data_IF_174500165304
#
_entry.id   IF_174500165304
#
_cell.length_a   1.000
_cell.length_b   1.000
_cell.length_c   1.000
_cell.angle_alpha   90.00
_cell.angle_beta   90.00
_cell.angle_gamma   90.00
#
_symmetry.space_group_name_H-M   'P 1'
#
loop_
_entity.id
_entity.type
_entity.pdbx_description
1 polymer ?
#
# COMPACT_ATOMS: atom_id res chain seq x y z
N UNK A 1 19.10 -17.55 -10.79
CA UNK A 1 17.41 -17.24 -10.60
C UNK A 1 17.54 -16.92 -9.47
N UNK A 2 16.65 -15.71 -9.35
CA UNK A 2 16.49 -14.51 -8.46
C UNK A 2 15.72 -15.63 -7.23
N UNK A 3 16.25 -15.95 -5.98
CA UNK A 3 15.78 -16.00 -4.79
C UNK A 3 14.08 -15.42 -4.56
N UNK A 4 12.86 -15.59 -4.37
CA UNK A 4 11.40 -15.35 -4.35
C UNK A 4 11.55 -14.46 -3.17
N UNK A 5 11.99 -13.49 -2.84
CA UNK A 5 11.92 -12.93 -1.71
C UNK A 5 10.57 -12.62 -1.47
N UNK A 6 10.42 -12.48 0.25
CA UNK A 6 8.73 -12.26 0.45
C UNK A 6 8.52 -10.83 -0.24
N UNK A 7 7.03 -10.67 -0.70
CA UNK A 7 6.46 -9.57 -1.00
C UNK A 7 6.65 -8.80 0.80
N UNK A 8 7.35 -7.22 0.42
CA UNK A 8 7.64 -6.25 1.65
C UNK A 8 5.98 -6.05 2.28
N UNK A 9 5.30 -6.05 2.79
CA UNK A 9 4.33 -5.86 3.62
C UNK A 9 4.17 -4.29 3.38
N UNK A 10 3.13 -3.86 3.16
CA UNK A 10 2.55 -2.62 2.70
C UNK A 10 3.15 -1.56 3.66
N UNK A 11 2.64 -1.54 5.25
CA UNK A 11 2.79 -0.51 6.28
C UNK A 11 4.07 -0.45 5.99
N UNK A 12 5.10 -0.81 5.81
CA UNK A 12 6.84 -0.82 5.36
C UNK A 12 7.43 -0.16 4.25
N UNK A 13 5.90 -0.10 3.44
CA UNK A 13 6.77 0.39 2.13
C UNK A 13 7.29 2.75 2.27
N UNK A 14 7.76 2.48 1.77
CA UNK A 14 8.35 3.62 1.62
C UNK A 14 7.49 4.97 0.69
N UNK A 15 7.67 5.80 0.72
CA UNK A 15 7.12 7.02 -0.56
C UNK A 15 6.89 6.63 -1.90
N UNK A 16 8.28 6.30 -2.26
CA UNK A 16 8.67 6.00 -3.82
C UNK A 16 8.16 4.65 -3.71
N UNK A 17 7.68 3.64 -2.67
CA UNK A 17 7.06 2.24 -3.10
C UNK A 17 5.35 2.71 -3.58
N UNK A 18 5.23 3.64 -2.47
CA UNK A 18 3.96 4.17 -2.93
C UNK A 18 3.38 4.81 -4.04
N UNK A 19 4.89 5.29 -4.94
CA UNK A 19 4.71 5.79 -5.83
C UNK A 19 4.40 4.63 -6.78
N UNK A 20 5.30 3.39 -6.93
CA UNK A 20 4.73 2.66 -7.52
C UNK A 20 4.12 1.71 -7.79
N UNK A 21 3.44 1.55 -6.68
CA UNK A 21 1.89 1.40 -6.69
C UNK A 21 1.07 2.28 -7.07
N UNK A 22 0.77 3.47 -6.61
CA UNK A 22 -0.25 4.51 -7.42
C UNK A 22 -0.12 4.11 -9.20
N UNK A 23 1.27 4.41 -8.99
CA UNK A 23 1.39 4.15 -11.22
C UNK A 23 1.22 3.36 -11.26
N UNK A 24 1.08 2.40 -10.80
CA UNK A 24 0.72 0.49 -11.13
C UNK A 24 -1.10 0.90 -11.18
N UNK A 25 -1.70 1.42 -10.18
CA UNK A 25 -3.06 1.15 -9.40
C UNK A 25 -3.71 2.06 -10.26
N UNK A 26 -3.57 3.28 -9.94
CA UNK A 26 -4.14 4.49 -10.22
C UNK A 26 -3.67 5.30 -11.58
N UNK A 27 -3.06 4.27 -12.38
CA UNK A 27 -2.07 5.17 -13.35
C UNK A 27 -2.83 5.73 -14.44
N UNK A 28 -4.33 6.07 -14.30
CA UNK A 28 -5.13 6.96 -15.09
C UNK A 28 -4.90 8.42 -14.22
N UNK A 29 -4.74 8.54 -13.08
CA UNK A 29 -4.64 9.34 -11.96
C UNK A 29 -3.60 10.25 -11.47
N UNK A 30 -2.58 9.13 -11.89
CA UNK A 30 -0.84 9.29 -11.55
C UNK A 30 -0.40 11.12 -11.67
N UNK A 31 -0.65 11.00 -12.77
CA UNK A 31 -0.51 12.32 -12.91
C UNK A 31 -0.81 13.77 -12.83
N UNK A 32 -2.08 13.37 -12.11
CA UNK A 32 -2.74 14.32 -11.21
C UNK A 32 -2.04 14.40 -9.65
N UNK A 33 -2.09 13.18 -9.29
CA UNK A 33 -2.12 13.09 -7.62
C UNK A 33 -0.56 12.64 -7.27
N UNK A 34 0.43 11.88 -7.73
CA UNK A 34 1.50 11.63 -7.89
C UNK A 34 2.58 12.72 -6.51
N UNK A 35 2.52 13.99 -7.22
CA UNK A 35 2.95 14.89 -6.47
C UNK A 35 2.73 15.67 -5.14
N UNK A 36 1.48 15.16 -4.98
CA UNK A 36 0.82 15.22 -3.77
C UNK A 36 1.45 14.56 -2.88
N UNK A 37 1.16 12.62 -3.19
CA UNK A 37 1.17 12.20 -2.22
C UNK A 37 3.11 11.99 -1.91
N UNK A 38 4.31 12.74 -3.26
CA UNK A 38 5.49 13.12 -2.50
C UNK A 38 5.64 14.09 -1.58
N UNK A 39 5.02 15.60 -1.75
CA UNK A 39 4.93 16.53 -1.06
C UNK A 39 4.54 16.09 0.48
N UNK A 40 3.75 15.66 0.51
CA UNK A 40 2.86 14.88 1.84
C UNK A 40 3.64 13.76 2.55
N UNK A 41 4.52 13.09 1.77
CA UNK A 41 5.29 12.08 1.81
C UNK A 41 4.09 10.88 2.80
N UNK A 42 3.59 10.28 1.93
CA UNK A 42 2.50 9.69 2.08
C UNK A 42 3.17 8.03 1.89
N UNK A 43 3.52 7.48 2.88
CA UNK A 43 4.53 5.93 3.06
C UNK A 43 2.66 5.07 2.98
N UNK A 44 3.69 3.74 3.19
CA UNK A 44 2.99 2.82 3.16
C UNK A 44 1.90 2.79 4.42
N UNK A 45 2.46 2.99 5.68
CA UNK A 45 2.25 3.44 7.31
C UNK A 45 0.78 4.50 7.01
N UNK A 46 1.00 5.80 6.33
CA UNK A 46 0.03 6.29 5.76
C UNK A 46 -1.08 5.94 4.94
N UNK A 47 -1.03 5.49 3.70
CA UNK A 47 -1.81 4.76 2.69
C UNK A 47 -2.69 3.88 3.50
N UNK A 48 -2.46 2.89 4.28
CA UNK A 48 -2.90 1.82 4.75
C UNK A 48 -4.23 2.36 5.83
N UNK A 49 -3.76 3.78 6.49
CA UNK A 49 -4.81 4.44 7.29
C UNK A 49 -5.36 5.56 7.00
N UNK A 50 -5.01 6.00 5.73
CA UNK A 50 -5.91 7.13 5.27
C UNK A 50 -7.83 7.21 5.12
N UNK A 51 -8.13 8.22 5.09
CA UNK A 51 -9.72 7.67 4.84
C UNK A 51 -10.12 8.97 3.63
N UNK A 52 -11.72 8.44 3.12
CA UNK A 52 -11.69 9.34 2.32
C UNK A 52 -11.70 10.93 2.15
N UNK A 53 -11.77 11.47 3.53
CA UNK A 53 -11.57 12.99 4.10
C UNK A 53 -10.46 13.06 3.94
N UNK A 54 -9.58 12.40 4.11
CA UNK A 54 -7.66 12.21 4.27
C UNK A 54 -7.93 12.34 3.18
N UNK A 55 -7.96 12.37 1.71
CA UNK A 55 -7.76 12.31 0.58
C UNK A 55 -8.90 13.79 -0.06
N UNK A 56 -9.54 13.96 0.39
CA UNK A 56 -10.25 15.70 0.18
C UNK A 56 -8.85 16.48 0.92
N UNK A 57 -8.49 16.35 2.09
CA UNK A 57 -7.68 16.93 3.03
C UNK A 57 -6.26 17.24 1.77
N UNK A 58 -5.89 15.83 1.27
CA UNK A 58 -4.79 15.73 1.00
C UNK A 58 -4.65 16.87 -0.81
N UNK A 59 -5.88 16.91 -1.15
CA UNK A 59 -6.35 17.58 -2.57
C UNK A 59 -6.85 17.03 -3.63
N UNK A 60 -7.58 15.37 -3.37
CA UNK A 60 -8.45 14.94 -4.14
C UNK A 60 -9.76 15.34 -4.39
N UNK A 61 -9.92 16.52 -4.68
CA UNK A 61 -11.48 16.84 -4.80
C UNK A 61 -12.55 16.50 -5.97
N UNK A 62 -12.24 16.05 -6.88
CA UNK A 62 -12.65 15.73 -7.92
C UNK A 62 -13.58 14.45 -7.32
N UNK A 63 -15.12 14.10 -6.93
CA UNK A 63 -15.50 12.84 -6.43
C UNK A 63 -15.18 11.31 -7.04
N UNK A 64 -15.28 11.72 -8.57
CA UNK A 64 -15.07 10.35 -9.26
C UNK A 64 -13.44 10.02 -9.81
N UNK A 65 -12.56 10.66 -9.47
CA UNK A 65 -11.41 10.50 -8.88
C UNK A 65 -10.93 10.10 -7.83
N UNK A 66 -11.35 10.52 -6.55
CA UNK A 66 -11.43 10.39 -5.33
C UNK A 66 -11.38 8.55 -5.28
N UNK A 67 -13.20 8.67 -5.52
CA UNK A 67 -13.58 7.30 -5.32
C UNK A 67 -12.37 5.66 -6.03
N UNK A 68 -12.56 6.41 -6.88
CA UNK A 68 -11.14 4.82 -7.86
C UNK A 68 -10.27 5.53 -6.85
N UNK A 69 -9.41 6.01 -6.59
CA UNK A 69 -8.11 6.13 -6.11
C UNK A 69 -8.41 5.36 -4.38
N UNK A 70 -9.55 5.94 -3.87
CA UNK A 70 -10.16 5.82 -2.51
C UNK A 70 -10.76 3.38 -2.66
N UNK A 71 -10.92 3.19 -3.92
CA UNK A 71 -11.35 1.97 -4.25
C UNK A 71 -9.95 1.40 -4.16
N UNK A 72 -8.77 1.43 -4.60
CA UNK A 72 -7.58 1.03 -4.63
C UNK A 72 -7.20 1.18 -3.41
N UNK A 73 -6.89 1.79 -2.76
CA UNK A 73 -6.77 1.86 -0.87
C UNK A 73 -7.41 0.13 -0.29
N UNK A 74 -8.71 0.43 -0.70
CA UNK A 74 -9.68 -0.81 -0.37
C UNK A 74 -8.93 -2.16 -0.61
N UNK A 75 -8.63 -2.01 -1.89
CA UNK A 75 -8.03 -3.57 -2.43
C UNK A 75 -6.77 -3.97 -1.70
N UNK A 76 -5.83 -2.82 -1.56
CA UNK A 76 -4.51 -2.76 -0.97
C UNK A 76 -4.35 -3.07 0.27
N UNK A 77 -6.06 -2.90 1.17
CA UNK A 77 -5.70 -3.33 2.55
C UNK A 77 -6.24 -4.49 2.74
N UNK A 78 -7.41 -5.06 1.44
CA UNK A 78 -7.87 -6.62 1.70
C UNK A 78 -6.54 -7.54 1.39
N UNK A 79 -5.84 -6.99 0.37
CA UNK A 79 -4.38 -7.74 -0.09
C UNK A 79 -3.54 -7.29 1.51
N UNK A 80 -2.82 -6.70 1.79
CA UNK A 80 -2.11 -6.57 3.22
C UNK A 80 -2.82 -7.69 4.35
N UNK A 81 -4.11 -7.32 4.72
CA UNK A 81 -4.66 -8.50 5.69
C UNK A 81 -5.00 -9.65 5.50
N UNK A 82 -5.18 -9.99 3.86
CA UNK A 82 -4.75 -11.77 3.67
C UNK A 82 -3.25 -12.14 3.84
N UNK A 83 -2.37 -11.24 3.25
CA UNK A 83 -1.19 -11.38 3.46
C UNK A 83 -0.53 -11.69 4.84
N UNK A 84 -0.84 -11.12 5.44
CA UNK A 84 -1.10 -10.84 7.30
C UNK A 84 -1.18 -12.12 8.03
N UNK A 85 -2.51 -12.24 7.39
CA UNK A 85 -3.20 -13.68 8.07
C UNK A 85 -2.57 -15.15 7.75
N UNK A 86 -2.05 -15.05 6.07
CA UNK A 86 -0.84 -15.98 5.73
C UNK A 86 0.28 -16.22 6.60
N UNK A 87 0.86 -14.93 6.90
CA UNK A 87 1.98 -15.06 7.53
C UNK A 87 1.75 -15.69 8.91
N UNK A 88 0.67 -14.94 10.16
CA UNK A 88 0.03 -15.26 11.04
C UNK A 88 -0.15 -17.34 11.03
N UNK A 89 -0.46 -17.74 9.97
CA UNK A 89 -1.01 -19.01 9.89
C UNK A 89 0.57 -19.59 9.71
N UNK A 90 1.13 -19.24 9.10
CA UNK A 90 2.56 -19.71 8.40
C UNK A 90 3.88 -19.93 9.96
N UNK A 91 3.58 -18.81 10.67
CA UNK A 91 4.50 -18.61 11.87
C UNK A 91 4.12 -19.31 12.82
N UNK A 92 3.01 -19.41 12.90
CA UNK A 92 2.23 -20.38 13.74
C UNK A 92 2.55 -22.21 13.62
N UNK A 93 2.26 -22.50 12.41
CA UNK A 93 2.74 -23.60 11.76
C UNK A 93 4.37 -23.86 11.79
N UNK A 94 5.38 -23.05 11.68
CA UNK A 94 6.50 -23.39 11.77
C UNK A 94 7.47 -22.41 12.28
N UNK A 95 7.15 -22.30 13.71
CA UNK A 95 8.24 -21.36 14.57
C UNK A 95 9.70 -20.82 14.18
N UNK A 96 10.36 -21.73 14.12
CA UNK A 96 11.65 -22.24 13.82
C UNK A 96 11.82 -21.46 11.97
N UNK A 97 10.98 -20.99 11.17
CA UNK A 97 11.34 -20.60 9.83
C UNK A 97 11.12 -19.50 9.75
N UNK A 98 10.74 -18.62 11.25
CA UNK A 98 11.20 -17.21 10.59
C UNK A 98 12.41 -16.62 11.26
N UNK A 99 13.24 -17.70 11.75
CA UNK A 99 14.95 -16.97 11.86
C UNK A 99 15.67 -17.30 11.08
N UNK A 100 15.18 -18.10 9.74
CA UNK A 100 15.94 -18.27 8.66
C UNK A 100 16.39 -17.64 7.79
N UNK A 101 15.61 -16.26 7.68
CA UNK A 101 15.57 -15.32 7.09
C UNK A 101 15.85 -13.41 7.58
N UNK A 102 16.33 -13.94 8.92
CA UNK A 102 16.54 -12.17 9.20
C UNK A 102 17.88 -12.44 9.12
#
# INVERSE_FOLDING_TARGET
MGKLARPKPCYLWTTAEVQKWLKRHCSEYFQNYSQLFIIHDISGKALVHMSEEALIRLGINNPNHREAVWREILKLRLKADIQEMKEIEMSTKYPDHINFFK
#
